data_IF_601307314822
#
_entry.id   IF_601307314822
#
_cell.length_a   1.000
_cell.length_b   1.000
_cell.length_c   1.000
_cell.angle_alpha   90.00
_cell.angle_beta   90.00
_cell.angle_gamma   90.00
#
_symmetry.space_group_name_H-M   'P 1'
#
loop_
_entity.id
_entity.type
_entity.pdbx_description
1 polymer ?
#
# COMPACT_ATOMS: atom_id res chain seq x y z
N UNK A 1 -37.72 -39.49 13.78
CA UNK A 1 -37.11 -38.66 14.72
C UNK A 1 -37.36 -37.14 14.27
N UNK A 2 -37.77 -35.60 14.84
CA UNK A 2 -37.59 -35.18 14.53
C UNK A 2 -36.50 -34.01 14.79
N UNK A 3 -35.36 -34.14 14.21
CA UNK A 3 -33.93 -33.56 14.21
C UNK A 3 -34.66 -32.28 14.66
N UNK A 4 -34.11 -31.45 15.62
CA UNK A 4 -33.96 -30.24 16.12
C UNK A 4 -32.75 -29.50 15.78
N UNK A 5 -32.47 -29.06 14.32
CA UNK A 5 -31.18 -28.30 14.32
C UNK A 5 -31.13 -26.86 15.12
N UNK A 6 -30.57 -26.56 15.78
CA UNK A 6 -30.33 -25.89 16.56
C UNK A 6 -30.17 -24.19 15.85
N UNK A 7 -30.93 -23.25 16.18
CA UNK A 7 -30.55 -22.12 15.42
C UNK A 7 -29.21 -21.54 15.81
N UNK A 8 -28.61 -21.90 16.73
CA UNK A 8 -26.98 -21.68 17.48
C UNK A 8 -26.11 -22.12 16.65
N UNK A 9 -26.51 -23.10 15.79
CA UNK A 9 -25.36 -23.83 14.97
C UNK A 9 -25.05 -22.96 13.30
N UNK A 10 -26.36 -22.45 13.14
CA UNK A 10 -26.34 -21.12 11.96
C UNK A 10 -25.39 -19.82 12.43
N UNK A 11 -25.60 -19.50 13.48
CA UNK A 11 -24.84 -18.39 14.21
C UNK A 11 -23.13 -18.30 14.28
N UNK A 12 -23.35 -19.45 14.90
CA UNK A 12 -21.45 -19.98 15.03
C UNK A 12 -20.88 -19.84 13.62
N UNK A 13 -21.21 -20.34 12.41
CA UNK A 13 -20.94 -20.48 11.00
C UNK A 13 -21.11 -19.01 10.44
N UNK A 14 -21.86 -18.30 10.44
CA UNK A 14 -21.75 -17.47 10.35
C UNK A 14 -20.96 -16.42 10.62
N UNK A 15 -20.63 -15.97 12.30
CA UNK A 15 -19.15 -15.28 12.59
C UNK A 15 -18.21 -16.14 12.84
N UNK A 16 -17.60 -17.16 12.39
CA UNK A 16 -16.16 -17.93 11.86
C UNK A 16 -15.95 -17.13 10.29
N UNK A 17 -16.80 -17.23 9.24
CA UNK A 17 -16.68 -16.95 8.05
C UNK A 17 -16.71 -15.43 7.94
N UNK A 18 -17.55 -14.73 8.58
CA UNK A 18 -16.89 -13.28 9.13
C UNK A 18 -15.97 -12.92 9.35
N UNK A 19 -15.39 -13.40 10.03
CA UNK A 19 -14.06 -13.88 10.98
C UNK A 19 -12.80 -13.96 9.77
N UNK A 20 -13.25 -15.17 8.95
CA UNK A 20 -11.80 -15.32 7.84
C UNK A 20 -12.04 -14.58 7.38
N UNK A 21 -13.15 -13.87 6.80
CA UNK A 21 -13.05 -13.04 5.42
C UNK A 21 -12.59 -11.68 6.43
N UNK A 22 -12.60 -11.03 6.73
CA UNK A 22 -11.83 -10.01 7.73
C UNK A 22 -10.38 -10.30 8.21
N UNK A 23 -10.10 -11.54 8.19
CA UNK A 23 -8.18 -11.50 8.38
C UNK A 23 -7.89 -11.57 7.17
N UNK A 24 -8.70 -11.57 5.95
CA UNK A 24 -7.90 -11.50 4.51
C UNK A 24 -7.75 -10.50 3.99
N UNK A 25 -8.68 -9.31 4.61
CA UNK A 25 -8.49 -8.36 4.56
C UNK A 25 -7.30 -7.43 4.35
N UNK A 26 -6.85 -7.99 5.78
CA UNK A 26 -5.29 -7.36 6.64
C UNK A 26 -4.02 -7.85 5.55
N UNK A 27 -4.16 -8.63 4.52
CA UNK A 27 -2.68 -9.37 4.03
C UNK A 27 -2.59 -8.74 2.92
N UNK A 28 -3.41 -7.75 2.08
CA UNK A 28 -3.51 -7.63 0.44
C UNK A 28 -2.70 -5.79 0.35
N UNK A 29 -1.45 -5.76 1.48
CA UNK A 29 -0.67 -4.94 0.70
C UNK A 29 0.28 -5.67 0.14
N UNK A 30 0.11 -6.13 -1.19
CA UNK A 30 1.56 -6.48 -2.18
C UNK A 30 2.19 -5.52 -1.94
N UNK A 31 3.79 -6.60 -2.14
CA UNK A 31 4.75 -6.02 -1.61
C UNK A 31 5.53 -5.31 -3.20
N UNK A 32 4.88 -4.40 -3.85
CA UNK A 32 5.47 -3.16 -4.27
C UNK A 32 6.55 -2.42 -3.38
N UNK A 33 7.77 -3.19 -3.84
CA UNK A 33 9.48 -2.52 -3.42
C UNK A 33 8.61 -1.26 -3.60
N UNK A 34 8.58 -0.21 -2.47
CA UNK A 34 8.51 1.42 -2.74
C UNK A 34 9.87 2.38 -1.48
N UNK A 35 10.44 2.69 -3.01
CA UNK A 35 11.64 3.51 -2.17
C UNK A 35 11.44 4.83 -1.89
N UNK A 36 11.57 5.32 -0.83
CA UNK A 36 11.80 6.95 -1.03
C UNK A 36 12.98 7.46 -1.23
N UNK A 37 13.09 7.39 -2.27
CA UNK A 37 14.86 8.17 -2.46
C UNK A 37 15.07 9.29 -1.45
N UNK A 38 16.22 9.70 -1.07
CA UNK A 38 16.41 10.66 -0.33
C UNK A 38 16.31 11.95 -0.75
N UNK A 39 16.24 11.99 -1.84
CA UNK A 39 15.53 13.76 -2.18
C UNK A 39 14.68 14.44 -1.75
N UNK A 40 14.70 15.36 -1.53
CA UNK A 40 13.63 16.41 -0.65
C UNK A 40 13.34 18.16 -2.02
N UNK A 41 12.39 17.75 -2.67
CA UNK A 41 11.99 18.59 -3.84
C UNK A 41 11.41 20.07 -3.48
N UNK A 42 11.70 20.91 -3.84
CA UNK A 42 10.79 22.34 -3.63
C UNK A 42 9.64 22.52 -4.17
N UNK A 43 9.68 21.85 -5.07
CA UNK A 43 8.00 21.98 -5.89
C UNK A 43 7.39 20.33 -6.70
N UNK A 44 6.48 20.21 -6.84
CA UNK A 44 5.95 19.06 -7.39
C UNK A 44 6.81 19.04 -8.79
N UNK A 45 6.88 20.14 -9.98
CA UNK A 45 7.05 19.76 -10.90
C UNK A 45 8.89 19.85 -11.07
N UNK A 46 9.73 20.06 -10.00
CA UNK A 46 11.60 19.50 -9.79
C UNK A 46 11.62 18.16 -9.44
N UNK A 47 10.33 18.03 -8.58
CA UNK A 47 10.32 16.38 -8.51
C UNK A 47 9.81 15.51 -9.42
N UNK A 48 8.79 16.23 -10.36
CA UNK A 48 8.86 15.05 -11.71
C UNK A 48 9.70 14.95 -12.41
N UNK A 49 10.50 16.38 -13.34
CA UNK A 49 11.47 16.75 -13.73
C UNK A 49 12.36 15.64 -13.20
N UNK A 50 13.31 15.76 -11.88
CA UNK A 50 14.04 15.10 -11.69
C UNK A 50 13.79 13.13 -11.59
N UNK A 51 12.72 13.15 -11.70
CA UNK A 51 11.96 11.31 -11.47
C UNK A 51 12.55 10.45 -12.49
N UNK A 52 12.83 10.61 -13.73
CA UNK A 52 13.46 10.11 -14.91
C UNK A 52 14.83 9.65 -14.28
N UNK A 53 15.20 10.48 -14.26
CA UNK A 53 16.98 10.33 -13.51
C UNK A 53 17.23 9.34 -12.14
N UNK A 54 16.50 10.06 -11.35
CA UNK A 54 16.23 9.70 -10.52
C UNK A 54 16.57 7.94 -10.30
N UNK A 55 15.04 7.24 -11.37
CA UNK A 55 14.93 5.91 -11.25
C UNK A 55 15.70 5.12 -11.91
N UNK A 56 16.85 6.50 -12.93
CA UNK A 56 17.66 5.32 -13.79
C UNK A 56 18.73 5.18 -13.06
N UNK A 57 19.54 6.80 -12.34
CA UNK A 57 20.59 6.09 -11.35
C UNK A 57 20.13 5.26 -10.01
N UNK A 58 19.02 5.01 -9.49
CA UNK A 58 18.86 4.01 -8.05
C UNK A 58 19.29 2.72 -8.60
N UNK A 59 20.09 1.96 -7.84
CA UNK A 59 19.79 0.54 -8.19
C UNK A 59 18.43 0.03 -7.69
N UNK A 60 17.85 -1.02 -8.57
CA UNK A 60 16.91 -1.54 -8.32
C UNK A 60 16.16 -1.03 -9.73
N UNK A 61 15.10 -2.45 -10.24
CA UNK A 61 14.30 -2.78 -10.77
C UNK A 61 13.04 -1.72 -10.38
N UNK A 62 12.66 -0.39 -10.83
CA UNK A 62 11.67 -0.25 -10.57
C UNK A 62 11.01 0.43 -11.72
N UNK A 63 10.21 0.09 -11.69
CA UNK A 63 8.99 0.45 -13.45
C UNK A 63 8.13 2.20 -12.87
N UNK A 64 7.82 2.30 -11.35
CA UNK A 64 6.69 3.54 -11.65
C UNK A 64 7.50 4.51 -10.77
N UNK A 65 7.44 5.79 -10.90
CA UNK A 65 7.64 6.68 -9.76
C UNK A 65 6.77 7.55 -9.93
N UNK A 66 6.42 8.07 -8.31
CA UNK A 66 5.85 9.33 -8.12
C UNK A 66 6.35 10.16 -6.99
N UNK A 67 5.39 11.59 -7.05
CA UNK A 67 5.81 12.66 -6.13
C UNK A 67 4.91 13.03 -5.11
N UNK A 68 5.49 12.69 -3.96
CA UNK A 68 4.29 12.58 -2.80
C UNK A 68 4.50 13.89 -1.48
N UNK A 69 3.77 14.45 -1.36
CA UNK A 69 4.42 16.07 -0.67
C UNK A 69 4.65 15.11 0.84
N UNK A 70 6.16 16.09 1.33
CA UNK A 70 6.51 15.14 2.52
C UNK A 70 5.67 15.92 3.78
N UNK A 71 4.98 15.12 4.18
CA UNK A 71 4.73 15.11 5.91
C UNK A 71 5.24 16.08 6.58
N UNK A 72 6.64 16.01 6.73
CA UNK A 72 7.51 16.18 7.92
C UNK A 72 8.09 18.01 7.43
N UNK A 73 8.39 18.10 6.36
CA UNK A 73 8.43 19.15 5.28
C UNK A 73 7.44 19.99 4.67
N UNK A 74 6.63 20.81 5.23
CA UNK A 74 5.36 21.42 4.75
C UNK A 74 6.04 22.47 3.18
N UNK A 75 4.93 21.77 2.42
CA UNK A 75 5.93 22.45 0.64
C UNK A 75 7.02 21.75 -0.13
N UNK A 76 7.36 20.73 0.53
CA UNK A 76 8.18 19.73 -0.27
C UNK A 76 7.80 18.92 -0.13
N UNK A 77 8.77 18.08 -1.62
CA UNK A 77 7.92 16.64 -1.69
C UNK A 77 8.95 15.90 -2.09
N UNK A 78 8.88 14.25 -1.60
CA UNK A 78 9.72 13.39 -1.78
C UNK A 78 9.26 12.14 -3.25
N UNK A 79 10.23 11.97 -3.35
CA UNK A 79 10.17 11.17 -4.81
C UNK A 79 10.56 9.50 -4.38
N UNK A 80 9.03 8.82 -4.74
CA UNK A 80 9.11 7.32 -4.40
C UNK A 80 8.90 6.82 -5.27
N UNK A 81 10.18 5.63 -5.67
CA UNK A 81 9.91 4.83 -6.44
C UNK A 81 9.53 3.28 -6.17
N UNK A 82 8.89 2.66 -7.19
CA UNK A 82 8.00 1.52 -7.24
C UNK A 82 8.33 0.44 -8.00
N UNK A 83 7.95 -0.93 -8.08
CA UNK A 83 8.26 -1.80 -8.78
C UNK A 83 6.90 -2.92 -9.19
#
# INVERSE_FOLDING_TARGET
MKTKRSRGATIVAAGVLAFSGLMTVGVGVGNADTIQTEGNYPTRQACQDAGPGVKASTPGNWNNFWCIPDRNVNGNWKLVLSN
#
